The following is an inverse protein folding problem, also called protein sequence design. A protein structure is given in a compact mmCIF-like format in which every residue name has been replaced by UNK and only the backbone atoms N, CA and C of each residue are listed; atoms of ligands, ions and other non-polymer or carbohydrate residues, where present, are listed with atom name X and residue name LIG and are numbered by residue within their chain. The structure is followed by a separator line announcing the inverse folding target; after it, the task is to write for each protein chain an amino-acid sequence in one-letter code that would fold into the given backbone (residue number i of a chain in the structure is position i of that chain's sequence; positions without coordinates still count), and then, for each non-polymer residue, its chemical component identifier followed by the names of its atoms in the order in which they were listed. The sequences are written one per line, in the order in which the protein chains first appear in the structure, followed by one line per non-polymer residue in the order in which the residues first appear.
data_IF_052827149997
#
_entry.id   IF_052827149997
#
_cell.length_a   1.000
_cell.length_b   1.000
_cell.length_c   1.000
_cell.angle_alpha   90.00
_cell.angle_beta   90.00
_cell.angle_gamma   90.00
#
_symmetry.space_group_name_H-M   'P 1'
#
loop_
_entity.id
_entity.type
_entity.pdbx_description
1 polymer ?
#
# COMPACT_ATOMS: atom_id res chain seq x y z
N UNK A 1 11.62 5.55 -0.77
CA UNK A 1 11.54 5.08 0.36
C UNK A 1 10.18 5.50 1.28
N UNK A 2 9.44 4.60 1.15
CA UNK A 2 8.39 4.30 2.24
C UNK A 2 9.21 3.43 3.07
N UNK A 3 8.64 4.18 5.02
CA UNK A 3 8.75 4.15 6.26
C UNK A 3 8.71 2.90 6.13
N UNK A 4 9.21 1.78 5.92
CA UNK A 4 8.42 0.74 6.12
C UNK A 4 9.31 -0.65 6.76
N UNK A 5 10.33 0.18 7.53
CA UNK A 5 11.28 -0.35 8.96
C UNK A 5 11.20 0.73 9.78
N UNK A 6 10.19 1.04 10.63
CA UNK A 6 10.14 1.75 12.05
C UNK A 6 8.90 1.98 12.50
N UNK A 7 8.85 1.91 13.79
CA UNK A 7 7.91 2.73 14.70
C UNK A 7 7.19 4.06 13.85
N UNK A 8 6.21 4.26 14.58
CA UNK A 8 5.42 5.33 14.38
C UNK A 8 6.74 6.43 14.41
N UNK A 9 6.57 7.48 13.47
CA UNK A 9 7.61 8.81 13.03
C UNK A 9 6.84 9.70 13.98
N UNK A 10 7.77 10.39 14.01
CA UNK A 10 7.63 11.37 15.38
C UNK A 10 6.91 11.84 14.65
N UNK A 11 6.04 12.74 16.36
CA UNK A 11 4.59 13.29 16.15
C UNK A 11 5.70 15.06 15.83
N UNK A 12 4.62 15.59 14.65
CA UNK A 12 4.74 17.31 14.60
C UNK A 12 3.89 18.46 15.53
N UNK A 13 4.57 18.62 16.50
CA UNK A 13 4.30 19.24 17.50
C UNK A 13 3.78 20.65 16.98
N UNK A 14 4.43 21.15 16.16
CA UNK A 14 4.93 23.10 15.47
C UNK A 14 4.17 22.55 14.19
N UNK A 15 2.83 22.47 14.41
CA UNK A 15 1.31 22.67 13.20
C UNK A 15 0.54 23.42 13.18
N UNK A 16 0.85 25.06 13.55
CA UNK A 16 0.02 26.09 13.08
C UNK A 16 -0.72 25.86 12.42
N UNK A 17 -2.43 26.02 12.29
CA UNK A 17 -2.95 26.92 11.35
C UNK A 17 -2.71 26.81 10.44
N UNK A 18 -2.75 26.90 9.15
CA UNK A 18 -2.67 27.53 7.91
C UNK A 18 -2.39 27.04 6.73
N UNK A 19 -2.15 27.33 5.55
CA UNK A 19 -1.55 26.57 4.08
C UNK A 19 -0.13 26.69 4.23
N UNK A 20 0.03 25.41 3.83
CA UNK A 20 2.14 25.22 3.02
C UNK A 20 2.25 25.14 2.11
N UNK A 21 2.79 25.67 1.40
CA UNK A 21 3.52 25.19 0.06
C UNK A 21 4.40 24.28 -0.07
N UNK A 22 4.56 22.76 -1.32
CA UNK A 22 4.95 22.31 -1.57
C UNK A 22 5.63 22.76 -3.00
N UNK A 23 7.33 22.32 -2.90
CA UNK A 23 7.85 22.56 -3.86
C UNK A 23 7.23 22.11 -5.30
N UNK A 24 7.85 22.06 -6.50
CA UNK A 24 7.21 21.16 -7.75
C UNK A 24 8.26 19.53 -7.75
N UNK A 25 7.18 18.91 -8.34
CA UNK A 25 7.61 17.87 -8.68
C UNK A 25 7.57 16.76 -7.12
N UNK A 26 6.84 17.95 -6.19
CA UNK A 26 6.44 17.19 -4.62
C UNK A 26 5.04 16.56 -4.39
N UNK A 27 4.81 15.72 -3.84
CA UNK A 27 3.39 15.13 -3.50
C UNK A 27 3.16 15.07 -2.36
N UNK A 28 2.17 15.52 -1.48
CA UNK A 28 2.00 15.45 -0.01
C UNK A 28 0.51 14.18 -0.03
N UNK A 29 0.79 13.46 1.02
CA UNK A 29 0.11 11.92 1.32
C UNK A 29 -0.92 12.67 2.60
N UNK A 30 -1.78 13.22 2.78
CA UNK A 30 -2.77 12.85 4.22
C UNK A 30 -2.86 11.06 4.48
N UNK A 31 -1.87 10.78 5.55
CA UNK A 31 -1.46 9.27 5.89
C UNK A 31 -2.36 9.21 6.92
N UNK A 32 -2.83 7.53 7.31
CA UNK A 32 -3.66 7.09 8.60
C UNK A 32 -2.88 6.28 9.06
N UNK A 33 -2.32 5.29 10.03
CA UNK A 33 -2.11 4.22 10.60
C UNK A 33 -3.32 3.06 10.83
N UNK A 34 -3.27 2.14 10.91
CA UNK A 34 -4.45 1.32 11.14
C UNK A 34 -4.03 0.20 11.67
N UNK A 35 -4.84 -0.30 12.66
CA UNK A 35 -4.67 -1.66 13.17
C UNK A 35 -5.58 -2.37 13.90
N UNK A 36 -4.81 -3.61 13.79
CA UNK A 36 -6.00 -4.72 14.60
C UNK A 36 -5.26 -5.68 15.33
N UNK A 37 -5.57 -6.21 16.75
CA UNK A 37 -5.14 -6.89 17.39
C UNK A 37 -5.80 -8.24 17.54
N UNK A 38 -6.76 -8.18 17.05
CA UNK A 38 -7.47 -9.85 17.20
C UNK A 38 -7.82 -10.03 15.65
N UNK A 39 -8.40 -11.28 15.36
CA UNK A 39 -9.24 -11.88 14.16
C UNK A 39 -10.95 -11.05 13.94
N UNK A 40 -11.11 -10.64 13.12
CA UNK A 40 -12.20 -10.20 12.94
C UNK A 40 -13.49 -10.91 12.59
N UNK A 41 -14.37 -11.65 13.12
CA UNK A 41 -15.25 -13.03 13.42
C UNK A 41 -16.00 -12.38 12.07
N UNK A 42 -16.47 -13.22 11.12
CA UNK A 42 -17.67 -12.94 10.17
C UNK A 42 -16.89 -12.44 9.06
N UNK A 43 -15.62 -11.41 8.97
CA UNK A 43 -15.37 -10.80 7.93
C UNK A 43 -15.63 -11.31 6.54
N UNK A 44 -15.10 -12.34 6.09
CA UNK A 44 -16.12 -12.84 4.62
C UNK A 44 -15.54 -13.87 4.37
N UNK A 45 -15.63 -15.12 3.24
CA UNK A 45 -15.41 -16.31 2.72
C UNK A 45 -13.89 -15.92 2.43
N UNK A 46 -12.75 -16.60 2.44
CA UNK A 46 -11.24 -16.04 2.29
C UNK A 46 -11.05 -16.43 0.94
N UNK A 47 -10.68 -16.10 0.03
CA UNK A 47 -10.21 -16.28 -0.71
C UNK A 47 -8.78 -17.73 -1.04
N UNK A 48 -8.60 -18.52 -1.65
CA UNK A 48 -7.76 -19.21 -1.74
C UNK A 48 -6.46 -17.79 -1.70
N UNK A 49 -5.26 -18.16 -0.88
CA UNK A 49 -3.84 -17.48 -1.27
C UNK A 49 -3.08 -18.53 -1.56
N UNK A 50 -1.91 -17.95 -2.54
CA UNK A 50 -0.69 -18.55 -2.87
C UNK A 50 0.37 -18.07 -2.57
N UNK A 51 1.26 -18.31 -1.48
CA UNK A 51 2.39 -17.37 -0.98
C UNK A 51 3.49 -18.04 -2.58
N UNK A 52 3.92 -16.72 -2.63
CA UNK A 52 4.96 -16.25 -3.51
C UNK A 52 6.29 -16.11 -2.98
N UNK A 53 7.73 -17.44 -2.34
CA UNK A 53 8.86 -17.01 -2.31
C UNK A 53 9.62 -16.43 -3.01
N UNK A 54 9.51 -16.56 -4.06
CA UNK A 54 10.86 -16.31 -4.89
C UNK A 54 9.82 -16.05 -6.10
N UNK A 55 9.22 -14.97 -6.23
CA UNK A 55 8.59 -14.11 -7.61
C UNK A 55 9.81 -13.54 -9.06
N UNK A 56 9.23 -14.17 -10.36
CA UNK A 56 9.93 -14.10 -11.27
C UNK A 56 9.34 -12.38 -11.01
N UNK A 57 10.60 -11.96 -11.95
CA UNK A 57 10.82 -10.16 -11.56
C UNK A 57 10.42 -9.31 -12.33
N UNK A 58 9.80 -10.16 -13.79
CA UNK A 58 9.01 -9.34 -14.52
C UNK A 58 7.37 -9.16 -14.10
N UNK A 59 7.16 -10.69 -13.98
CA UNK A 59 5.65 -10.84 -13.47
C UNK A 59 5.07 -10.13 -12.48
N UNK A 60 5.99 -9.90 -11.08
CA UNK A 60 5.54 -8.96 -9.52
C UNK A 60 5.81 -7.51 -10.37
N UNK A 61 7.01 -6.88 -10.82
CA UNK A 61 6.67 -5.88 -11.41
C UNK A 61 5.15 -5.54 -12.28
N UNK A 62 5.05 -6.66 -13.27
CA UNK A 62 4.11 -5.90 -14.14
C UNK A 62 2.24 -6.00 -13.14
N UNK A 63 2.32 -7.24 -12.50
CA UNK A 63 1.21 -7.50 -10.95
C UNK A 63 0.85 -5.99 -10.25
N UNK A 64 2.26 -5.76 -9.50
CA UNK A 64 2.53 -4.71 -8.70
C UNK A 64 1.85 -3.19 -9.63
N UNK A 65 2.23 -3.24 -10.79
CA UNK A 65 1.94 -1.71 -11.42
C UNK A 65 0.22 -1.61 -11.84
N UNK A 66 0.26 -3.33 -12.18
CA UNK A 66 -1.09 -3.16 -13.07
C UNK A 66 -2.18 -2.29 -12.04
N UNK A 67 -1.83 -3.32 -10.56
CA UNK A 67 -2.98 -2.76 -9.31
C UNK A 67 -2.31 -1.36 -9.12
N UNK A 68 -1.34 -1.04 -8.72
CA UNK A 68 -0.84 0.48 -8.18
C UNK A 68 -0.58 1.64 -8.74
N UNK A 69 -0.22 1.37 -10.14
CA UNK A 69 -0.17 2.54 -11.15
C UNK A 69 -1.38 4.08 -10.86
N UNK A 70 -2.24 3.30 -10.69
CA UNK A 70 -3.84 4.14 -10.69
C UNK A 70 -3.95 4.84 -9.22
N UNK A 71 -2.93 4.26 -8.28
CA UNK A 71 -2.68 4.89 -6.78
C UNK A 71 -0.93 5.75 -6.97
N UNK A 72 -0.58 6.16 -7.89
CA UNK A 72 0.92 6.30 -7.58
C UNK A 72 1.60 5.48 -7.18
N UNK A 73 1.98 4.07 -7.28
CA UNK A 73 2.69 3.02 -6.72
C UNK A 73 3.64 2.67 -7.97
N UNK A 74 5.28 2.74 -7.35
CA UNK A 74 6.26 3.14 -8.05
C UNK A 74 7.05 1.94 -7.64
N UNK A 75 7.02 1.58 -6.13
CA UNK A 75 8.37 0.54 -5.46
C UNK A 75 9.38 -0.22 -6.36
N UNK A 76 7.78 -1.03 -6.84
CA UNK A 76 8.45 -2.49 -7.99
C UNK A 76 9.22 -1.51 -9.51
N UNK A 77 8.91 -0.53 -9.68
CA UNK A 77 9.28 0.35 -10.84
C UNK A 77 10.70 0.88 -10.42
N UNK A 78 10.81 1.26 -9.46
CA UNK A 78 12.47 1.59 -9.24
C UNK A 78 13.46 0.41 -8.59
N UNK A 79 12.62 -1.15 -8.34
CA UNK A 79 13.73 -2.23 -8.04
C UNK A 79 14.18 -2.83 -9.64
N UNK A 80 15.80 -2.76 -9.10
CA UNK A 80 16.18 -4.07 -10.26
C UNK A 80 15.70 -5.19 -9.92
N UNK A 81 15.98 -6.32 -10.78
CA UNK A 81 15.49 -7.64 -10.93
C UNK A 81 16.52 -8.03 -9.54
N UNK A 82 17.66 -7.73 -9.50
CA UNK A 82 18.44 -8.57 -8.16
C UNK A 82 17.75 -7.58 -7.01
N UNK A 83 17.40 -6.41 -6.83
CA UNK A 83 16.80 -5.81 -5.98
C UNK A 83 15.37 -6.60 -5.29
N UNK A 84 14.59 -6.97 -6.34
CA UNK A 84 13.46 -7.47 -6.25
C UNK A 84 13.62 -9.40 -5.00
N UNK A 85 14.54 -9.58 -5.95
CA UNK A 85 15.02 -11.44 -5.43
C UNK A 85 15.74 -10.83 -4.21
N UNK A 86 16.49 -9.98 -4.19
CA UNK A 86 16.86 -9.87 -2.94
C UNK A 86 15.72 -9.53 -1.75
N UNK A 87 14.94 -8.97 -1.66
CA UNK A 87 14.03 -8.42 -0.84
C UNK A 87 13.21 -9.48 -0.75
N UNK A 88 12.61 -10.40 -1.72
CA UNK A 88 12.07 -11.29 -1.50
C UNK A 88 13.19 -12.97 -0.99
N UNK A 89 14.22 -12.59 -0.80
CA UNK A 89 15.12 -13.70 -0.36
C UNK A 89 15.05 -13.50 1.44
N UNK A 90 14.52 -12.41 1.91
CA UNK A 90 14.14 -11.97 3.30
C UNK A 90 13.49 -12.72 3.78
N UNK A 91 13.30 -13.80 4.77
CA UNK A 91 12.00 -14.71 4.76
C UNK A 91 11.07 -13.57 5.50
N UNK A 92 11.38 -12.43 6.18
CA UNK A 92 10.23 -11.03 6.80
C UNK A 92 9.35 -10.58 6.07
N UNK A 93 9.80 -11.08 4.28
CA UNK A 93 8.96 -10.36 3.13
C UNK A 93 8.12 -11.33 2.60
N UNK A 94 6.94 -11.36 2.22
CA UNK A 94 5.59 -12.33 2.03
C UNK A 94 5.13 -11.88 1.12
N UNK A 95 4.84 -12.39 -0.28
CA UNK A 95 4.00 -12.19 -1.21
C UNK A 95 3.18 -13.20 -1.38
N UNK A 96 1.58 -12.62 -1.50
CA UNK A 96 0.55 -13.60 -1.76
C UNK A 96 0.10 -13.05 -3.14
N UNK A 97 -0.50 -13.90 -3.74
CA UNK A 97 -1.74 -14.06 -4.84
C UNK A 97 -2.98 -14.60 -4.31
N UNK A 98 -3.94 -13.95 -4.65
CA UNK A 98 -5.45 -14.10 -4.52
C UNK A 98 -5.96 -14.95 -5.39
N UNK A 99 -6.59 -16.03 -5.46
CA UNK A 99 -7.22 -16.64 -6.38
C UNK A 99 -8.75 -16.74 -5.96
N UNK A 100 -9.54 -16.37 -6.54
CA UNK A 100 -11.09 -16.78 -6.80
C UNK A 100 -11.01 -18.36 -7.08
N UNK A 101 -13.00 -18.57 -6.80
CA UNK A 101 -13.25 -20.22 -6.61
C UNK A 101 -12.52 -21.19 -8.09
N UNK A 102 -12.72 -20.09 -9.52
CA UNK A 102 -12.11 -20.59 -10.43
C UNK A 102 -10.69 -20.77 -10.93
N UNK A 103 -10.31 -20.39 -9.74
CA UNK A 103 -8.81 -20.18 -10.08
C UNK A 103 -8.52 -18.97 -10.60
N UNK A 104 -9.20 -18.11 -10.69
CA UNK A 104 -8.31 -16.57 -11.38
C UNK A 104 -7.35 -15.90 -10.13
N UNK A 105 -6.60 -15.75 -10.65
CA UNK A 105 -5.44 -14.79 -9.60
C UNK A 105 -6.20 -13.02 -9.78
N UNK A 106 -6.64 -12.30 -8.84
CA UNK A 106 -7.49 -11.36 -8.45
C UNK A 106 -6.94 -10.36 -7.79
N UNK A 107 -5.94 -10.28 -7.45
CA UNK A 107 -4.98 -9.42 -7.00
C UNK A 107 -4.02 -10.02 -5.97
N UNK A 108 -3.24 -9.08 -4.92
CA UNK A 108 -1.93 -9.38 -4.58
C UNK A 108 -1.96 -8.53 -3.11
N UNK A 109 -1.08 -9.64 -2.56
CA UNK A 109 -1.38 -9.06 -0.64
C UNK A 109 0.48 -8.76 -0.64
N UNK A 110 1.02 -8.36 0.17
CA UNK A 110 2.80 -7.87 0.72
C UNK A 110 2.60 -7.79 2.08
N UNK A 111 3.16 -8.06 2.74
CA UNK A 111 3.31 -8.33 4.14
C UNK A 111 5.05 -8.35 4.66
N UNK A 112 4.77 -7.43 5.45
CA UNK A 112 6.32 -7.19 6.78
C UNK A 112 6.07 -8.00 7.47
N UNK A 113 6.80 -9.03 8.32
CA UNK A 113 7.19 -9.47 9.46
C UNK A 113 8.02 -8.95 10.59
N UNK A 114 7.85 -7.77 11.28
CA UNK A 114 8.86 -7.25 12.20
C UNK A 114 9.37 -8.13 13.24
N UNK A 115 10.70 -7.91 13.73
CA UNK A 115 11.17 -8.21 14.62
C UNK A 115 10.71 -8.45 15.99
N UNK A 116 9.51 -7.57 16.46
CA UNK A 116 8.41 -7.14 17.39
C UNK A 116 7.55 -7.97 17.13
N UNK A 117 7.36 -9.15 16.48
CA UNK A 117 5.99 -9.91 16.43
C UNK A 117 4.76 -9.00 15.98
N UNK A 118 4.99 -8.20 15.19
CA UNK A 118 4.62 -7.46 14.43
C UNK A 118 4.24 -7.36 12.96
N UNK A 119 3.56 -7.46 12.35
CA UNK A 119 2.91 -7.33 10.81
C UNK A 119 2.06 -6.23 10.47
N UNK A 120 3.15 -5.35 9.19
CA UNK A 120 2.74 -5.15 8.22
C UNK A 120 1.97 -5.29 7.10
N UNK A 121 1.18 -4.99 6.56
CA UNK A 121 0.43 -4.79 5.28
C UNK A 121 1.11 -3.88 4.66
N UNK A 122 2.05 -4.32 3.94
CA UNK A 122 2.66 -3.17 3.01
C UNK A 122 2.25 -2.81 1.37
N UNK A 123 1.33 -3.56 1.05
CA UNK A 123 0.44 -3.28 -0.73
C UNK A 123 -0.41 -4.58 -0.61
N UNK A 124 -1.43 -3.74 -0.62
CA UNK A 124 -2.76 -4.62 -0.77
C UNK A 124 -3.78 -4.56 -2.20
N UNK A 125 -4.05 -4.89 -3.03
CA UNK A 125 -4.84 -4.72 -4.46
C UNK A 125 -5.17 -5.59 -4.85
N UNK A 126 -6.79 -5.29 -5.86
CA UNK A 126 -7.32 -5.94 -6.49
C UNK A 126 -6.70 -5.33 -8.16
N UNK A 127 -6.59 -6.51 -9.16
CA UNK A 127 -6.87 -5.74 -10.57
C UNK A 127 -7.81 -4.90 -10.70
N UNK A 128 -7.61 -3.31 -11.27
CA UNK A 128 -8.70 -3.00 -11.17
C UNK A 128 -9.83 -3.26 -12.14
N UNK A 129 -9.93 -4.26 -13.05
CA UNK A 129 -11.12 -4.98 -13.54
C UNK A 129 -11.85 -5.89 -12.53
N UNK A 130 -11.31 -6.15 -11.77
CA UNK A 130 -12.37 -6.99 -10.26
C UNK A 130 -12.83 -6.23 -9.47
N UNK A 131 -12.57 -5.06 -9.19
CA UNK A 131 -13.20 -4.06 -8.15
C UNK A 131 -14.87 -3.74 -8.38
N UNK A 132 -15.11 -3.36 -6.75
CA UNK A 132 -16.94 -3.56 -7.10
C UNK A 132 -17.82 -4.56 -6.96
N UNK A 133 -16.73 -5.93 -6.77
CA UNK A 133 -17.38 -7.68 -6.97
C UNK A 133 -17.23 -8.28 -5.81
N UNK A 134 -16.68 -6.99 -4.78
CA UNK A 134 -17.07 -7.80 -3.67
C UNK A 134 -15.23 -8.74 -2.69
N UNK A 135 -14.75 -9.05 -4.33
CA UNK A 135 -13.60 -9.65 -4.04
C UNK A 135 -12.71 -8.99 -3.15
N UNK A 136 -12.73 -7.63 -2.64
CA UNK A 136 -11.85 -7.36 -1.79
C UNK A 136 -11.65 -7.52 -0.40
N UNK A 137 -12.95 -7.93 0.16
CA UNK A 137 -13.35 -8.14 1.49
C UNK A 137 -12.16 -9.88 1.58
N UNK A 138 -13.09 -10.72 0.75
CA UNK A 138 -12.42 -11.47 0.59
C UNK A 138 -11.19 -12.46 0.59
N UNK A 139 -10.56 -11.23 0.13
CA UNK A 139 -8.70 -11.22 -0.09
C UNK A 139 -8.47 -10.37 0.86
N UNK A 140 -8.66 -9.93 1.67
CA UNK A 140 -8.36 -8.74 3.07
C UNK A 140 -8.65 -10.49 4.14
N UNK A 141 -10.07 -10.89 3.77
CA UNK A 141 -9.66 -12.24 4.82
C UNK A 141 -8.95 -13.27 4.80
N UNK A 142 -8.69 -13.62 3.52
CA UNK A 142 -7.50 -14.46 2.94
C UNK A 142 -6.08 -13.75 3.49
N UNK A 143 -5.38 -12.72 3.03
CA UNK A 143 -5.03 -12.23 3.79
C UNK A 143 -4.57 -11.95 5.51
N UNK A 144 -5.74 -11.42 6.12
CA UNK A 144 -5.63 -11.97 7.51
C UNK A 144 -5.27 -13.23 7.94
N UNK A 145 -6.02 -14.40 7.40
CA UNK A 145 -5.76 -15.60 7.71
C UNK A 145 -4.53 -16.43 7.78
N UNK A 146 -3.95 -15.84 6.79
CA UNK A 146 -2.10 -16.35 6.46
C UNK A 146 -1.33 -15.22 7.36
N UNK A 147 -1.77 -13.88 7.53
CA UNK A 147 -0.88 -13.12 8.59
C UNK A 147 -1.07 -13.69 10.40
N UNK A 148 -3.11 -14.11 10.97
CA UNK A 148 -2.82 -14.42 12.18
C UNK A 148 -2.21 -15.81 12.59
N UNK A 149 -1.59 -16.73 11.53
CA UNK A 149 -1.45 -18.35 11.85
C UNK A 149 -0.33 -17.98 12.21
N UNK A 150 0.82 -16.55 11.58
CA UNK A 150 2.17 -16.02 12.33
C UNK A 150 2.27 -15.64 13.76
N UNK A 151 0.74 -15.99 14.51
CA UNK A 151 0.76 -15.48 16.03
C UNK A 151 1.31 -14.28 16.36
N UNK A 152 1.12 -13.10 15.50
CA UNK A 152 1.34 -11.62 15.46
C UNK A 152 0.91 -10.96 16.73
N UNK A 153 0.85 -10.15 17.13
CA UNK A 153 0.61 -9.20 18.90
C UNK A 153 -0.30 -8.34 18.13
N UNK A 154 -0.03 -7.84 16.61
CA UNK A 154 -0.28 -6.87 15.75
C UNK A 154 -0.39 -7.07 14.57
N UNK A 155 -1.47 -6.71 13.32
CA UNK A 155 -1.54 -6.07 11.74
C UNK A 155 -1.97 -4.68 11.97
N UNK A 156 -1.25 -4.04 11.07
CA UNK A 156 -1.14 -2.99 11.54
C UNK A 156 -0.84 -2.54 9.15
N UNK A 157 -1.31 -1.48 9.06
CA UNK A 157 -1.08 -1.10 7.92
C UNK A 157 -1.13 0.84 7.84
N UNK A 158 -0.81 1.63 6.66
CA UNK A 158 -1.33 3.21 6.60
C UNK A 158 -1.68 2.78 5.05
N UNK A 159 -2.61 3.97 4.98
CA UNK A 159 -3.49 4.35 3.77
C UNK A 159 -3.02 5.93 4.06
N UNK A 160 -3.25 6.37 2.53
CA UNK A 160 -2.94 8.02 2.25
C UNK A 160 -4.26 8.07 1.51
N UNK A 161 -4.28 9.75 1.65
CA UNK A 161 -5.20 10.22 0.72
C UNK A 161 -5.08 10.27 -0.74
N UNK A 162 -4.08 9.66 -1.24
CA UNK A 162 -3.68 9.56 -2.67
C UNK A 162 -4.30 7.98 -3.34
N UNK A 163 -4.76 7.05 -2.04
CA UNK A 163 -5.60 5.61 -2.21
C UNK A 163 -7.12 6.14 -2.43
N UNK A 164 -7.71 4.73 -3.00
CA UNK A 164 -8.87 4.93 -3.67
C UNK A 164 -9.83 5.08 -2.08
N UNK A 165 -10.82 6.31 -2.29
CA UNK A 165 -11.05 7.34 -1.44
C UNK A 165 -12.22 6.67 -0.25
N UNK A 166 -12.44 4.83 -0.62
CA UNK A 166 -13.16 4.23 0.12
C UNK A 166 -12.09 3.45 1.12
N UNK A 167 -11.17 3.81 1.04
CA UNK A 167 -10.18 2.40 2.09
C UNK A 167 -10.19 2.80 3.38
N UNK A 168 -10.60 3.66 4.28
CA UNK A 168 -10.87 3.62 5.51
C UNK A 168 -12.14 3.35 5.52
N UNK A 169 -13.16 3.49 5.31
CA UNK A 169 -13.87 2.00 5.42
C UNK A 169 -14.22 1.08 4.96
N UNK A 170 -12.94 0.92 4.43
CA UNK A 170 -12.84 -0.74 3.73
C UNK A 170 -12.33 -1.59 4.87
N UNK A 171 -10.80 -0.86 5.46
CA UNK A 171 -10.25 -0.99 6.50
C UNK A 171 -10.99 -1.39 7.94
N UNK A 172 -11.82 -0.21 8.21
CA UNK A 172 -12.81 -0.63 9.86
C UNK A 172 -13.76 -1.73 9.18
N UNK A 173 -14.21 -2.03 7.93
CA UNK A 173 -15.22 -3.28 8.31
C UNK A 173 -14.37 -4.54 7.89
N UNK A 174 -12.93 -4.20 7.83
CA UNK A 174 -12.50 -5.29 8.04
C UNK A 174 -11.50 -5.64 9.32
N UNK A 175 -11.79 -4.78 10.57
CA UNK A 175 -11.77 -4.70 11.56
C UNK A 175 -10.67 -3.67 12.36
N UNK A 176 -10.25 -3.00 11.32
CA UNK A 176 -8.84 -2.40 11.44
C UNK A 176 -9.59 -1.08 11.98
N UNK A 177 -9.22 -0.14 13.12
CA UNK A 177 -8.78 1.19 13.94
C UNK A 177 -7.76 1.88 14.06
N UNK A 178 -8.18 3.01 12.87
CA UNK A 178 -7.24 4.04 12.85
C UNK A 178 -6.44 4.33 14.56
N UNK A 179 -4.63 4.56 14.47
CA UNK A 179 -4.38 4.93 16.01
C UNK A 179 -3.55 5.62 15.88
N UNK A 180 -3.06 6.72 14.59
CA UNK A 180 -2.57 7.58 14.64
C UNK A 180 -2.59 8.39 12.76
N UNK A 181 -2.30 9.65 13.15
CA UNK A 181 -2.37 10.12 11.41
C UNK A 181 -1.27 11.39 11.46
N UNK A 182 -1.16 11.14 9.95
CA UNK A 182 -0.29 12.48 9.44
C UNK A 182 -0.04 12.92 7.89
N UNK A 183 1.29 12.89 7.61
CA UNK A 183 1.35 13.33 6.56
C UNK A 183 3.00 13.32 5.76
N UNK A 184 2.87 12.36 4.61
CA UNK A 184 4.10 12.46 3.60
C UNK A 184 4.22 13.34 2.78
N UNK A 185 5.75 13.67 2.52
CA UNK A 185 6.18 14.49 1.63
C UNK A 185 6.94 13.41 1.33
N UNK A 186 6.68 13.16 -0.70
CA UNK A 186 7.74 12.64 -1.61
C UNK A 186 7.69 12.85 -2.58
N UNK A 187 8.80 12.20 -3.64
CA UNK A 187 8.59 12.92 -4.81
C UNK A 187 7.92 12.08 -6.06
N UNK A 188 7.19 13.18 -6.71
CA UNK A 188 5.80 12.40 -7.24
C UNK A 188 6.57 11.65 -8.36
N UNK A 189 5.91 10.15 -8.32
CA UNK A 189 6.44 9.15 -9.39
C UNK A 189 6.22 9.61 -11.04
N UNK A 190 5.65 10.62 -11.32
CA UNK A 190 5.34 10.51 -12.94
C UNK A 190 6.39 11.88 -13.09
N UNK A 191 6.99 12.63 -11.92
CA UNK A 191 7.99 13.78 -12.34
C UNK A 191 9.41 13.54 -12.23
N UNK A 192 9.85 12.39 -11.14
CA UNK A 192 11.26 11.19 -11.27
C UNK A 192 11.43 10.24 -12.36
N UNK A 193 10.21 10.00 -12.89
CA UNK A 193 10.14 9.12 -14.52
C UNK A 193 9.74 7.61 -13.77
N UNK A 194 9.51 7.33 -12.84
CA UNK A 194 8.97 5.58 -12.62
C UNK A 194 7.58 5.17 -13.07
N UNK A 195 6.40 6.23 -13.08
CA UNK A 195 5.69 6.20 -13.67
C UNK A 195 4.74 6.92 -14.99
N UNK A 196 4.32 7.20 -15.65
CA UNK A 196 4.06 7.60 -17.12
C UNK A 196 3.41 8.82 -16.43
N UNK A 197 3.17 9.66 -17.31
CA UNK A 197 2.43 11.49 -16.98
C UNK A 197 1.08 11.21 -16.42
N UNK A 198 0.64 10.45 -17.25
CA UNK A 198 -0.88 10.38 -17.18
C UNK A 198 -1.40 9.47 -15.89
N UNK A 199 -0.21 8.74 -15.26
CA UNK A 199 -1.19 7.49 -14.35
C UNK A 199 -1.63 8.78 -12.99
N UNK A 200 -2.70 8.12 -12.60
CA UNK A 200 -3.42 8.84 -11.30
C UNK A 200 -3.74 10.07 -11.75
N UNK A 201 -4.70 10.61 -13.18
CA UNK A 201 -4.82 11.27 -13.38
C UNK A 201 -6.01 12.55 -12.03
N UNK A 202 -6.97 11.54 -11.47
CA UNK A 202 -7.19 12.33 -10.50
C UNK A 202 -6.39 12.90 -9.35
N UNK A 203 -4.94 12.90 -9.18
CA UNK A 203 -3.67 13.55 -8.65
C UNK A 203 -3.35 14.40 -9.29
N UNK A 204 -3.28 15.75 -8.88
CA UNK A 204 -2.62 17.16 -9.67
C UNK A 204 -1.54 16.66 -9.51
N UNK A 205 -0.85 16.90 -10.91
CA UNK A 205 0.57 16.70 -11.15
C UNK A 205 1.39 18.44 -11.19
N UNK A 206 2.16 18.70 -9.79
CA UNK A 206 2.76 19.78 -9.96
C UNK A 206 4.18 19.77 -10.11
N UNK A 207 4.56 20.63 -11.57
CA UNK A 207 5.75 20.58 -12.24
C UNK A 207 6.59 22.14 -12.33
N UNK A 208 5.40 23.15 -12.17
CA UNK A 208 6.03 24.70 -12.25
C UNK A 208 6.02 25.30 -10.48
N UNK A 209 7.30 25.50 -10.26
CA UNK A 209 7.60 26.22 -9.01
C UNK A 209 6.62 27.62 -9.04
N UNK A 210 6.22 27.66 -7.75
CA UNK A 210 5.45 28.94 -7.83
C UNK A 210 6.29 30.32 -7.80
N UNK A 211 6.01 31.61 -8.83
CA UNK A 211 6.72 32.59 -8.78
C UNK A 211 5.89 33.85 -8.78
N UNK A 212 6.19 34.94 -7.59
CA UNK A 212 4.91 35.90 -8.10
C UNK A 212 5.29 36.63 -8.69
N UNK A 213 4.40 36.90 -9.66
CA UNK A 213 4.11 37.71 -10.66
C UNK A 213 3.91 37.16 -12.22
N UNK A 214 4.64 36.03 -12.21
CA UNK A 214 3.67 34.91 -14.01
C UNK A 214 2.62 34.68 -13.43
N UNK A 215 1.70 35.20 -14.53
CA UNK A 215 0.26 34.53 -15.22
C UNK A 215 0.46 33.31 -16.53
#
# INVERSE_FOLDING_TARGET
MQVTEGGLPDEITDLASGYRRIPAGKIVNAVTWMETRAPMPGLARPLTMTRVARPDSAAYRATFLEIGAPWLWDRAAEMSDADIAAHFADPRHHLYYGHDDGGRHVGMVEFTVADSNEIEITYFGLFPSLTGRGLGKRLMAGALDQAWRLAPGRIWLHTSSIDHPSVIGFYRACGFEPFAAGFEVTDDPRVKGTLPRDAAPQIPLIETEWAPGIR
#
